data_IF_763622365062
#
_entry.id   IF_763622365062
#
_cell.length_a   1.000
_cell.length_b   1.000
_cell.length_c   1.000
_cell.angle_alpha   90.00
_cell.angle_beta   90.00
_cell.angle_gamma   90.00
#
_symmetry.space_group_name_H-M   'P 1'
#
loop_
_entity.id
_entity.type
_entity.pdbx_description
1 polymer ?
#
# COMPACT_ATOMS: atom_id res chain seq x y z
N UNK A 1 5.17 -18.72 -7.75
CA UNK A 1 3.82 -18.49 -7.99
C UNK A 1 3.50 -17.26 -6.88
N UNK A 2 3.08 -16.17 -7.47
CA UNK A 2 2.55 -15.11 -6.35
C UNK A 2 1.96 -15.52 -5.42
N UNK A 3 1.56 -14.98 -4.37
CA UNK A 3 0.84 -15.75 -2.94
C UNK A 3 -0.62 -15.31 -3.17
N UNK A 4 -1.53 -15.95 -4.22
CA UNK A 4 -2.73 -15.45 -4.42
C UNK A 4 -3.61 -14.75 -3.62
N UNK A 5 -3.30 -14.92 -2.62
CA UNK A 5 -3.71 -13.81 -1.23
C UNK A 5 -2.94 -12.13 -1.56
N UNK A 6 -1.93 -12.06 -2.02
CA UNK A 6 -1.49 -11.14 -2.19
C UNK A 6 -2.18 -9.96 -3.36
N UNK A 7 -2.50 -11.05 -4.79
CA UNK A 7 -2.99 -10.99 -5.69
C UNK A 7 -4.53 -9.73 -5.59
N UNK A 8 -5.11 -10.95 -4.60
CA UNK A 8 -6.60 -11.14 -4.23
C UNK A 8 -6.81 -9.10 -3.18
N UNK A 9 -5.70 -8.69 -2.33
CA UNK A 9 -5.47 -7.91 -1.91
C UNK A 9 -4.79 -6.64 -2.55
N UNK A 10 -4.36 -7.31 -3.54
CA UNK A 10 -3.78 -5.73 -3.86
C UNK A 10 -4.89 -5.16 -4.95
N UNK A 11 -5.82 -6.21 -5.37
CA UNK A 11 -6.97 -5.56 -6.47
C UNK A 11 -7.62 -4.76 -5.46
N UNK A 12 -7.88 -5.46 -4.43
CA UNK A 12 -9.19 -4.77 -3.61
C UNK A 12 -8.69 -3.11 -3.39
N UNK A 13 -7.17 -3.51 -2.71
CA UNK A 13 -6.88 -2.03 -2.42
C UNK A 13 -7.21 -1.05 -3.92
N UNK A 14 -6.62 -1.50 -4.80
CA UNK A 14 -6.60 -0.61 -6.15
C UNK A 14 -8.27 -0.09 -6.16
N UNK A 15 -8.96 -1.47 -6.65
CA UNK A 15 -10.57 -0.91 -6.88
C UNK A 15 -10.78 -0.20 -5.86
N UNK A 16 -10.60 -0.02 -4.96
CA UNK A 16 -11.25 1.04 -3.72
C UNK A 16 -10.68 2.34 -3.76
N UNK A 17 -9.77 2.57 -3.84
CA UNK A 17 -9.03 3.80 -5.00
C UNK A 17 -9.54 4.40 -5.71
N UNK A 18 -10.31 3.54 -6.86
CA UNK A 18 -10.69 3.62 -8.16
C UNK A 18 -11.93 4.68 -7.48
N UNK A 19 -12.77 4.04 -6.31
CA UNK A 19 -13.88 4.38 -6.09
C UNK A 19 -13.84 6.08 -4.93
N UNK A 20 -12.46 5.98 -4.59
CA UNK A 20 -12.51 6.99 -3.48
C UNK A 20 -12.67 6.31 -2.36
N UNK A 21 -13.07 5.01 -1.71
CA UNK A 21 -12.99 4.27 -1.05
C UNK A 21 -11.60 4.55 -0.60
N UNK A 22 -11.01 5.40 0.43
CA UNK A 22 -9.55 4.99 1.24
C UNK A 22 -9.36 4.20 2.45
N UNK A 23 -10.50 3.89 2.86
CA UNK A 23 -10.10 3.39 4.20
C UNK A 23 -10.20 2.06 3.56
N UNK A 24 -11.20 0.99 3.09
CA UNK A 24 -11.07 0.03 1.95
C UNK A 24 -9.93 0.00 1.38
N UNK A 25 -9.69 0.73 0.54
CA UNK A 25 -7.78 1.30 -0.45
C UNK A 25 -6.70 0.90 0.64
N UNK A 26 -6.45 1.19 2.03
CA UNK A 26 -5.77 0.76 3.20
C UNK A 26 -5.72 -0.34 3.71
N UNK A 27 -6.97 -1.32 3.63
CA UNK A 27 -7.15 -2.06 4.16
C UNK A 27 -6.42 -2.90 2.89
N UNK A 28 -6.77 -3.30 1.61
CA UNK A 28 -5.76 -3.86 0.74
C UNK A 28 -4.90 -3.63 0.82
N UNK A 29 -3.97 -2.46 1.08
CA UNK A 29 -3.00 -2.44 1.50
C UNK A 29 -1.80 -3.03 2.34
N UNK A 30 -2.69 -2.81 3.28
CA UNK A 30 -2.06 -3.27 4.73
C UNK A 30 -2.04 -4.80 4.66
N UNK A 31 -2.98 -5.76 3.99
CA UNK A 31 -3.20 -7.28 3.75
C UNK A 31 -1.87 -7.42 3.01
N UNK A 32 -1.68 -6.60 2.01
CA UNK A 32 -0.30 -6.86 1.29
C UNK A 32 1.11 -6.81 1.83
N UNK A 33 1.28 -5.74 2.57
CA UNK A 33 2.06 -5.33 2.88
C UNK A 33 2.36 -6.91 4.15
N UNK A 34 1.45 -7.03 5.18
CA UNK A 34 1.78 -8.35 5.43
C UNK A 34 2.16 -9.78 5.24
N UNK A 35 1.44 -9.38 3.97
CA UNK A 35 1.85 -10.79 3.09
C UNK A 35 3.28 -10.37 2.25
N UNK A 36 3.54 -9.46 1.89
CA UNK A 36 5.20 -9.55 0.78
C UNK A 36 5.68 -7.77 1.55
N UNK A 37 5.84 -8.11 2.78
CA UNK A 37 6.94 -6.45 3.12
C UNK A 37 7.57 -6.27 2.67
N UNK A 38 8.04 -7.00 1.37
CA UNK A 38 9.00 -6.47 0.38
C UNK A 38 8.68 -5.48 -1.12
N UNK A 39 6.92 -5.64 -0.60
CA UNK A 39 6.30 -4.93 -1.95
C UNK A 39 6.52 -3.52 -1.77
N UNK A 40 7.46 -2.78 -2.33
CA UNK A 40 7.83 -1.42 -2.77
C UNK A 40 6.32 -0.98 -3.58
N UNK A 41 5.77 -0.93 -4.17
CA UNK A 41 4.40 -0.63 -4.89
C UNK A 41 3.32 -0.45 -3.82
N UNK A 42 3.44 -1.33 -2.94
CA UNK A 42 1.96 -1.48 -1.74
C UNK A 42 2.46 -0.27 -0.99
N UNK A 43 3.87 0.13 -0.70
CA UNK A 43 4.40 1.40 0.83
C UNK A 43 3.82 2.22 -0.16
N UNK A 44 4.12 2.47 -1.34
CA UNK A 44 4.23 3.52 -2.43
C UNK A 44 3.16 3.85 -2.18
N UNK A 45 2.00 3.04 -3.01
CA UNK A 45 0.49 3.76 -2.96
C UNK A 45 -0.07 3.65 -1.72
N UNK A 46 0.15 3.10 -0.79
CA UNK A 46 -0.32 3.58 0.86
C UNK A 46 0.04 4.62 1.05
N UNK A 47 1.26 5.17 1.38
CA UNK A 47 1.84 6.56 1.27
C UNK A 47 1.02 7.06 0.60
N UNK A 48 0.38 7.46 -0.86
CA UNK A 48 0.16 8.71 -1.71
C UNK A 48 -1.70 8.36 -0.87
N UNK A 49 -1.92 7.48 -0.62
CA UNK A 49 -3.57 7.36 0.06
C UNK A 49 -3.16 8.27 1.42
N UNK A 50 -2.56 7.99 2.53
CA UNK A 50 -2.26 8.60 3.75
C UNK A 50 -1.95 10.73 3.39
N UNK A 51 -1.19 10.53 2.32
CA UNK A 51 -1.08 12.07 2.05
C UNK A 51 -2.70 12.77 1.58
N UNK A 52 -3.21 12.15 0.79
CA UNK A 52 -4.84 12.12 0.39
C UNK A 52 -5.10 12.64 1.72
N UNK A 53 -5.10 11.64 2.72
CA UNK A 53 -5.52 11.70 3.87
C UNK A 53 -5.37 12.97 5.06
N UNK A 54 -3.87 13.77 4.61
CA UNK A 54 -3.31 14.67 5.42
C UNK A 54 -2.64 13.63 6.21
N UNK A 55 -2.35 12.56 6.18
CA UNK A 55 -1.65 11.45 7.48
C UNK A 55 -0.17 11.56 6.87
N UNK A 56 0.68 12.64 7.39
CA UNK A 56 1.73 13.03 6.89
C UNK A 56 2.94 11.85 7.38
N UNK A 57 2.70 11.70 8.92
CA UNK A 57 3.37 10.53 9.78
C UNK A 57 3.87 8.99 8.80
N UNK A 58 2.44 9.05 8.65
CA UNK A 58 2.19 7.50 7.97
C UNK A 58 2.77 7.54 6.45
N UNK A 59 2.26 8.71 6.05
CA UNK A 59 2.92 8.99 4.97
C UNK A 59 4.30 8.98 4.42
N UNK A 60 5.27 9.28 5.50
CA UNK A 60 6.41 9.38 5.80
C UNK A 60 7.48 8.31 5.94
N UNK A 61 6.46 7.43 6.72
CA UNK A 61 6.88 5.89 7.13
C UNK A 61 7.26 5.46 5.92
N UNK A 62 6.05 5.53 5.35
CA UNK A 62 5.84 4.33 3.78
C UNK A 62 6.77 4.62 3.03
N UNK A 63 6.91 5.93 2.92
CA UNK A 63 7.72 6.31 1.59
C UNK A 63 9.04 6.06 2.03
N UNK A 64 9.72 6.20 3.28
CA UNK A 64 10.92 5.96 3.72
C UNK A 64 11.48 4.15 3.32
N UNK A 65 10.43 3.22 3.64
CA UNK A 65 10.11 1.88 3.58
C UNK A 65 9.91 1.87 1.58
N UNK A 66 9.54 2.69 1.24
CA UNK A 66 9.62 2.06 -0.58
C UNK A 66 10.88 2.82 -0.47
N UNK A 67 11.64 3.73 -0.29
CA UNK A 67 12.93 3.94 -0.98
C UNK A 67 14.17 3.33 -0.57
N UNK A 68 13.50 2.37 0.58
CA UNK A 68 14.87 1.30 1.57
C UNK A 68 14.70 0.12 0.46
N UNK A 69 13.24 -0.17 0.03
CA UNK A 69 12.77 -1.10 -0.97
C UNK A 69 13.87 -1.34 -2.31
N UNK A 70 13.38 -0.13 -2.51
CA UNK A 70 14.06 0.27 -4.30
C UNK A 70 15.32 0.46 -4.16
N UNK A 71 16.24 0.59 -3.20
CA UNK A 71 17.93 0.89 -3.02
C UNK A 71 18.41 -0.46 -2.45
N UNK A 72 17.31 -1.43 -2.51
CA UNK A 72 17.83 -3.24 -1.78
C UNK A 72 17.84 -3.74 -3.54
#
# INVERSE_FOLDING_TARGET
MEDPRLLAALKRGTSAMERGDWKTALIGYNEAIEIDPTNATAYLIRANIHQKLGNTAQFMTDLAKYQSLKRS
#
